data_IF_326036195735
#
_entry.id   IF_326036195735
#
_cell.length_a   1.000
_cell.length_b   1.000
_cell.length_c   1.000
_cell.angle_alpha   90.00
_cell.angle_beta   90.00
_cell.angle_gamma   90.00
#
_symmetry.space_group_name_H-M   'P 1'
#
loop_
_entity.id
_entity.type
_entity.pdbx_description
1 polymer ?
#
# COMPACT_ATOMS: atom_id res chain seq x y z
N UNK A 1 -73.38 7.72 -29.89
CA UNK A 1 -72.25 8.71 -29.27
C UNK A 1 -71.38 7.80 -28.25
N UNK A 2 -70.07 7.72 -28.62
CA UNK A 2 -69.32 8.28 -28.64
C UNK A 2 -68.01 7.47 -29.34
N UNK A 3 -67.34 7.85 -30.21
CA UNK A 3 -66.13 6.96 -30.84
C UNK A 3 -64.96 7.69 -29.81
N UNK A 4 -64.00 6.77 -29.61
CA UNK A 4 -62.57 6.93 -29.98
C UNK A 4 -61.29 5.97 -29.82
N UNK A 5 -60.77 5.80 -30.49
CA UNK A 5 -59.64 4.89 -31.36
C UNK A 5 -58.18 5.60 -30.25
N UNK A 6 -56.79 4.71 -30.61
CA UNK A 6 -55.32 4.27 -30.26
C UNK A 6 -54.98 3.35 -29.78
N UNK A 7 -54.83 2.28 -30.32
CA UNK A 7 -52.92 2.56 -30.75
C UNK A 7 -52.02 2.64 -29.69
N UNK A 8 -50.97 1.44 -29.37
CA UNK A 8 -49.57 1.20 -29.49
C UNK A 8 -49.90 1.11 -28.16
N UNK A 9 -48.54 0.73 -27.80
CA UNK A 9 -46.34 0.45 -27.56
C UNK A 9 -46.49 -0.98 -26.75
N UNK A 10 -45.71 -1.91 -27.61
CA UNK A 10 -44.71 -2.55 -26.70
C UNK A 10 -43.55 -1.63 -26.19
N UNK A 11 -44.03 -2.06 -24.97
CA UNK A 11 -42.51 -1.66 -24.03
C UNK A 11 -41.84 -2.89 -24.08
N UNK A 12 -40.50 -3.09 -24.81
CA UNK A 12 -39.85 -3.80 -24.35
C UNK A 12 -38.60 -3.01 -23.37
N UNK A 13 -38.98 -3.44 -22.11
CA UNK A 13 -38.26 -3.18 -21.13
C UNK A 13 -36.71 -4.05 -21.61
N UNK A 14 -35.55 -3.07 -22.24
CA UNK A 14 -34.70 -2.98 -22.55
C UNK A 14 -33.72 -3.47 -21.11
N UNK A 15 -33.19 -4.77 -20.92
CA UNK A 15 -31.84 -4.65 -19.71
C UNK A 15 -31.60 -3.44 -19.44
N UNK A 16 -32.02 -3.06 -18.23
CA UNK A 16 -30.96 -1.84 -17.80
C UNK A 16 -29.80 -3.24 -17.14
N UNK A 17 -28.91 -3.29 -17.45
CA UNK A 17 -27.60 -3.38 -17.47
C UNK A 17 -27.00 -2.67 -15.87
N UNK A 18 -27.46 -3.17 -14.69
CA UNK A 18 -26.73 -2.59 -13.72
C UNK A 18 -25.21 -2.36 -14.26
N UNK A 19 -25.14 -1.28 -14.64
CA UNK A 19 -23.70 -0.46 -14.29
C UNK A 19 -23.35 -0.36 -12.62
N UNK A 20 -22.98 -1.63 -12.55
CA UNK A 20 -22.19 -1.70 -11.28
C UNK A 20 -20.69 -0.73 -12.17
N UNK A 21 -21.09 0.50 -11.12
CA UNK A 21 -19.73 1.08 -10.88
C UNK A 21 -19.18 0.48 -10.23
N UNK A 22 -18.54 -0.82 -10.61
CA UNK A 22 -17.42 -1.37 -10.08
C UNK A 22 -15.83 -0.06 -9.69
N UNK A 23 -16.37 -0.01 -8.78
CA UNK A 23 -15.03 0.88 -7.91
C UNK A 23 -13.89 0.34 -8.35
N UNK A 24 -12.71 0.53 -9.31
CA UNK A 24 -11.81 -0.27 -9.86
C UNK A 24 -11.09 -0.43 -8.74
N UNK A 25 -10.47 -1.77 -8.99
CA UNK A 25 -9.89 -1.95 -7.53
C UNK A 25 -7.97 -1.09 -7.27
N UNK A 26 -8.17 -0.41 -6.29
CA UNK A 26 -7.10 0.51 -6.00
C UNK A 26 -5.93 -0.47 -4.76
N UNK A 27 -4.79 -0.31 -5.26
CA UNK A 27 -3.73 -1.00 -4.59
C UNK A 27 -2.54 -0.19 -3.60
N UNK A 28 -2.88 -0.18 -2.54
CA UNK A 28 -2.23 1.00 -2.03
C UNK A 28 -0.75 0.55 -1.63
N UNK A 29 0.02 0.36 -1.85
CA UNK A 29 1.90 0.38 -1.35
C UNK A 29 1.67 1.13 -0.54
N UNK A 30 3.13 0.28 0.85
CA UNK A 30 3.17 0.75 1.53
C UNK A 30 5.39 0.25 1.16
N UNK A 31 6.34 1.07 1.59
CA UNK A 31 7.21 0.74 0.60
C UNK A 31 8.03 0.52 1.82
N UNK A 32 9.06 -0.04 2.38
CA UNK A 32 10.47 0.27 3.12
C UNK A 32 11.59 0.50 2.04
N UNK A 33 12.22 1.80 2.59
CA UNK A 33 13.14 2.21 1.74
C UNK A 33 14.53 2.71 2.27
N UNK A 34 15.62 2.19 1.99
CA UNK A 34 17.01 2.50 2.82
C UNK A 34 17.89 3.30 1.62
N UNK A 35 18.25 4.81 2.06
CA UNK A 35 19.62 5.23 1.10
C UNK A 35 20.78 4.02 0.84
N UNK A 36 21.25 4.22 -0.36
CA UNK A 36 22.30 3.44 -0.48
C UNK A 36 23.65 4.05 0.05
N UNK A 37 23.40 5.53 -0.49
CA UNK A 37 24.70 6.31 -0.05
C UNK A 37 23.91 7.04 1.05
N UNK A 38 25.04 7.78 1.93
CA UNK A 38 24.53 8.77 3.53
C UNK A 38 23.81 10.37 2.46
N UNK A 39 22.27 10.56 3.06
CA UNK A 39 22.15 11.94 2.30
C UNK A 39 21.35 12.58 0.92
N UNK A 40 20.92 10.78 0.92
CA UNK A 40 20.26 10.73 -0.61
C UNK A 40 18.82 11.14 0.06
N UNK A 41 18.28 12.09 -0.87
CA UNK A 41 16.82 12.50 -0.63
C UNK A 41 16.14 11.15 -1.43
N UNK A 42 14.52 11.05 -1.08
CA UNK A 42 14.03 9.70 -0.82
C UNK A 42 12.98 10.69 -2.38
N UNK A 43 13.42 11.92 -2.94
CA UNK A 43 12.31 12.86 -3.69
C UNK A 43 13.11 12.30 -5.57
N UNK A 44 13.97 11.63 -5.34
CA UNK A 44 14.67 10.79 -6.74
C UNK A 44 13.49 9.43 -6.77
N UNK A 45 13.28 8.24 -6.22
CA UNK A 45 12.81 7.33 -5.75
C UNK A 45 10.92 7.63 -5.99
N UNK A 46 10.75 8.88 -5.16
CA UNK A 46 9.65 8.99 -5.36
C UNK A 46 9.19 9.81 -7.39
N UNK A 47 9.69 10.44 -7.92
CA UNK A 47 9.89 11.07 -8.73
C UNK A 47 9.72 10.16 -9.97
N UNK A 48 10.71 8.57 -9.47
CA UNK A 48 10.52 7.47 -10.60
C UNK A 48 9.18 6.89 -10.46
N UNK A 49 8.87 6.31 -9.24
CA UNK A 49 7.24 6.32 -9.42
C UNK A 49 6.36 7.01 -9.97
N UNK A 50 6.16 8.40 -9.41
CA UNK A 50 5.65 8.82 -10.17
C UNK A 50 5.52 8.95 -11.99
N UNK A 51 6.82 8.93 -12.10
CA UNK A 51 6.78 8.79 -14.01
C UNK A 51 6.58 7.03 -14.78
N UNK A 52 6.59 6.39 -13.69
CA UNK A 52 6.72 4.86 -13.93
C UNK A 52 4.82 4.40 -13.95
N UNK A 53 4.17 4.65 -12.86
CA UNK A 53 3.06 4.29 -12.37
C UNK A 53 1.68 5.29 -12.69
N UNK A 54 2.23 6.53 -12.71
CA UNK A 54 1.22 7.44 -12.65
C UNK A 54 0.23 7.48 -11.01
N UNK A 55 0.82 7.41 -10.11
CA UNK A 55 -0.20 7.00 -8.35
C UNK A 55 -1.05 8.13 -8.33
N UNK A 56 -2.33 7.40 -8.50
CA UNK A 56 -3.36 8.40 -7.67
C UNK A 56 -3.24 9.03 -6.64
N UNK A 57 -2.04 9.10 -5.79
CA UNK A 57 -1.69 8.88 -4.31
C UNK A 57 -0.54 8.90 -4.08
N UNK A 58 0.08 9.49 -3.63
CA UNK A 58 2.04 9.73 -3.42
C UNK A 58 2.09 10.26 -2.01
N UNK A 59 2.98 9.93 -1.01
CA UNK A 59 2.94 10.11 0.06
C UNK A 59 4.63 9.25 1.01
N UNK A 60 5.21 10.39 1.50
CA UNK A 60 6.12 10.15 2.25
C UNK A 60 5.78 9.77 4.10
N UNK A 61 6.53 8.82 4.53
CA UNK A 61 6.18 8.52 5.56
C UNK A 61 7.11 8.31 6.65
N UNK A 62 7.26 8.32 7.41
CA UNK A 62 8.16 7.99 8.45
C UNK A 62 9.69 8.27 8.47
N UNK A 63 9.88 9.67 8.46
CA UNK A 63 11.03 10.50 7.83
C UNK A 63 11.92 10.25 6.62
N UNK A 64 11.03 9.74 5.81
CA UNK A 64 11.81 9.43 4.00
C UNK A 64 12.25 8.07 4.43
N UNK A 65 11.75 6.98 5.28
CA UNK A 65 12.15 5.85 5.30
C UNK A 65 10.82 4.66 4.56
N UNK A 66 9.75 5.40 4.46
CA UNK A 66 8.22 4.69 3.75
C UNK A 66 7.80 5.67 2.73
N UNK A 67 7.20 4.96 1.83
CA UNK A 67 6.94 5.48 0.70
C UNK A 67 5.23 4.70 0.06
N UNK A 68 4.49 5.71 0.75
CA UNK A 68 2.89 5.25 0.39
C UNK A 68 2.74 5.55 -0.79
N UNK A 69 2.05 4.98 -1.70
CA UNK A 69 1.32 5.01 -3.03
C UNK A 69 0.13 3.94 -3.33
N UNK A 70 -0.86 4.66 -4.30
CA UNK A 70 -2.04 4.34 -5.18
C UNK A 70 -1.83 4.05 -5.97
N UNK A 71 -2.14 2.77 -6.85
CA UNK A 71 -2.14 2.54 -8.10
C UNK A 71 -3.41 1.76 -8.54
N UNK A 72 -3.75 1.43 -9.46
CA UNK A 72 -5.13 0.85 -10.06
C UNK A 72 -4.77 -0.67 -10.25
N UNK A 73 -3.55 -0.49 -10.89
CA UNK A 73 -2.80 -1.82 -11.25
C UNK A 73 -1.79 -2.54 -10.24
N UNK A 74 -1.89 -4.12 -9.88
CA UNK A 74 -0.91 -4.37 -9.15
C UNK A 74 0.24 -4.72 -10.07
N UNK A 75 1.77 -3.91 -8.97
CA UNK A 75 2.92 -4.05 -9.58
C UNK A 75 3.74 -5.35 -8.95
N UNK A 76 4.12 -5.95 -9.58
CA UNK A 76 5.47 -6.74 -8.74
C UNK A 76 6.17 -6.82 -8.08
N UNK A 77 6.57 -7.27 -6.67
CA UNK A 77 7.34 -6.79 -6.08
C UNK A 77 8.95 -6.82 -6.69
N UNK A 78 9.25 -7.88 -7.46
CA UNK A 78 10.54 -8.26 -8.92
C UNK A 78 10.47 -6.69 -9.56
N UNK A 79 9.18 -6.18 -10.14
CA UNK A 79 9.16 -5.39 -11.19
C UNK A 79 9.52 -3.38 -10.20
N UNK A 80 8.75 -3.68 -9.06
CA UNK A 80 9.25 -2.47 -8.13
C UNK A 80 10.22 -2.19 -7.71
N UNK A 81 11.05 -3.60 -7.56
CA UNK A 81 12.77 -3.38 -6.94
C UNK A 81 13.35 -3.09 -7.89
N UNK A 82 13.42 -3.30 -9.53
CA UNK A 82 13.85 -3.04 -10.76
C UNK A 82 13.83 -1.09 -11.07
N UNK A 83 12.56 -0.98 -10.98
CA UNK A 83 11.88 0.50 -10.68
C UNK A 83 13.02 1.61 -10.31
N UNK A 84 13.08 1.28 -9.23
CA UNK A 84 13.69 2.02 -8.23
C UNK A 84 15.26 1.99 -8.25
N UNK A 85 15.66 1.12 -8.85
CA UNK A 85 17.15 0.95 -8.81
C UNK A 85 17.81 1.74 -9.27
N UNK A 86 17.63 2.65 -10.12
CA UNK A 86 18.35 4.38 -10.26
C UNK A 86 17.82 5.30 -9.26
N UNK A 87 17.34 5.30 -7.96
CA UNK A 87 16.63 6.25 -7.00
C UNK A 87 17.84 6.25 -5.98
N UNK A 88 18.79 5.28 -6.23
CA UNK A 88 19.97 5.52 -5.33
C UNK A 88 19.24 4.78 -3.95
N UNK A 89 18.16 4.17 -3.68
CA UNK A 89 17.50 3.41 -2.87
C UNK A 89 17.84 2.13 -3.16
N UNK A 90 17.36 1.35 -1.71
CA UNK A 90 16.79 -0.14 -2.17
C UNK A 90 15.46 -0.26 -1.53
N UNK A 91 14.48 -0.95 -1.79
CA UNK A 91 13.20 -1.80 -1.04
C UNK A 91 14.44 -2.65 0.02
N UNK A 92 13.35 -2.45 0.57
CA UNK A 92 14.01 -3.91 2.04
C UNK A 92 12.60 -4.44 1.86
N UNK A 93 11.45 -4.03 1.60
CA UNK A 93 9.88 -4.93 1.64
C UNK A 93 8.90 -4.03 1.47
N UNK A 94 7.64 -4.30 0.80
CA UNK A 94 6.39 -3.75 0.68
C UNK A 94 5.47 -4.21 1.14
N UNK A 95 4.43 -3.61 1.73
CA UNK A 95 3.17 -4.29 1.82
C UNK A 95 2.43 -3.76 0.72
N UNK A 96 0.96 -4.72 0.19
CA UNK A 96 0.24 -3.86 -0.77
C UNK A 96 -1.23 -4.96 -0.12
N UNK A 97 -1.81 -3.68 -0.09
CA UNK A 97 -3.68 -3.81 0.28
C UNK A 97 -4.59 -3.54 -0.97
N UNK A 98 -5.60 -4.31 -1.01
CA UNK A 98 -6.07 -4.11 -2.50
C UNK A 98 -7.76 -3.44 -1.03
N UNK A 99 -8.15 -2.61 -1.39
CA UNK A 99 -9.32 -2.04 -1.25
C UNK A 99 -10.73 -2.53 -1.35
N UNK A 100 -10.40 -3.34 -2.71
CA UNK A 100 -11.76 -4.34 -2.81
C UNK A 100 -12.34 -5.14 -1.89
N UNK A 101 -11.24 -5.93 -1.57
CA UNK A 101 -11.19 -7.12 -0.90
C UNK A 101 -10.71 -7.61 0.57
N UNK A 102 -9.57 -6.05 0.75
CA UNK A 102 -8.99 -6.03 2.15
C UNK A 102 -8.01 -6.21 2.24
N UNK A 103 -7.29 -7.58 1.09
CA UNK A 103 -6.33 -8.56 1.18
C UNK A 103 -5.09 -8.01 1.26
N UNK A 104 -3.80 -8.24 2.26
CA UNK A 104 -2.89 -7.72 2.07
C UNK A 104 -1.37 -8.68 2.07
N UNK A 105 -0.55 -8.45 1.04
CA UNK A 105 0.38 -8.77 0.60
C UNK A 105 1.86 -8.55 0.99
N UNK A 106 2.61 -8.93 1.57
CA UNK A 106 4.01 -8.74 2.10
C UNK A 106 5.11 -9.39 1.75
N UNK A 107 6.41 -8.45 1.15
CA UNK A 107 7.54 -8.99 0.69
C UNK A 107 8.33 -8.42 1.64
N UNK A 108 9.36 -9.24 1.55
CA UNK A 108 10.49 -8.86 2.30
C UNK A 108 10.45 -8.17 3.61
N UNK A 109 11.10 -7.17 4.02
CA UNK A 109 11.08 -6.69 5.48
C UNK A 109 9.66 -5.33 5.10
N UNK A 110 8.19 -5.65 5.36
CA UNK A 110 7.28 -4.62 5.37
C UNK A 110 8.41 -3.69 5.69
N UNK A 111 7.36 -2.42 5.96
CA UNK A 111 6.92 -0.87 6.70
C UNK A 111 6.83 -1.56 8.59
N UNK A 112 7.27 -0.96 9.26
CA UNK A 112 6.42 -1.20 10.44
C UNK A 112 5.27 -0.87 10.69
N UNK A 113 4.47 -2.06 11.49
CA UNK A 113 3.37 -1.62 11.88
C UNK A 113 2.82 -0.25 12.43
N UNK A 114 1.59 0.40 12.09
CA UNK A 114 0.80 1.50 12.17
C UNK A 114 -0.45 1.03 13.34
N UNK A 115 -0.09 1.91 14.30
CA UNK A 115 -1.66 2.31 14.93
C UNK A 115 -2.39 2.43 14.17
N UNK A 116 -4.33 1.76 13.79
CA UNK A 116 -5.42 1.72 13.20
C UNK A 116 -6.28 2.27 14.19
N UNK A 117 -6.91 3.59 14.06
CA UNK A 117 -7.80 4.20 14.73
C UNK A 117 -9.07 3.63 14.11
N UNK A 118 -9.85 2.72 14.81
CA UNK A 118 -11.27 2.19 14.46
C UNK A 118 -12.03 3.06 15.89
N UNK A 119 -12.26 3.44 16.87
CA UNK A 119 -13.04 4.20 17.59
C UNK A 119 -12.87 3.17 18.92
N UNK A 120 -12.11 2.20 19.13
CA UNK A 120 -12.00 1.40 20.27
C UNK A 120 -10.45 1.84 20.59
N UNK A 121 -10.15 2.39 21.56
CA UNK A 121 -8.80 2.61 21.57
C UNK A 121 -8.27 1.55 22.39
N UNK A 122 -8.82 0.78 23.18
CA UNK A 122 -8.13 -0.49 23.83
C UNK A 122 -7.93 -1.41 22.75
N UNK A 123 -9.24 -1.75 22.05
CA UNK A 123 -8.46 -2.96 21.20
C UNK A 123 -7.33 -2.50 19.65
N UNK A 124 -7.55 -0.93 19.80
CA UNK A 124 -6.31 -0.28 18.90
C UNK A 124 -5.22 -0.48 19.22
N UNK A 125 -4.87 -0.05 20.62
CA UNK A 125 -3.54 -0.28 21.25
C UNK A 125 -3.81 -1.99 21.10
N UNK A 126 -4.14 -2.65 21.80
CA UNK A 126 -3.37 -4.30 21.98
C UNK A 126 -3.27 -4.65 20.37
N UNK A 127 -4.00 -4.38 19.43
CA UNK A 127 -3.68 -4.73 17.43
C UNK A 127 -2.43 -4.26 17.39
N UNK A 128 -2.05 -3.04 17.70
CA UNK A 128 -0.90 -3.09 17.40
C UNK A 128 0.38 -2.91 18.45
N UNK A 129 0.31 -3.12 19.30
CA UNK A 129 1.58 -4.14 20.30
C UNK A 129 1.78 -5.38 19.69
N UNK A 130 0.55 -6.06 19.57
CA UNK A 130 1.03 -7.86 19.19
C UNK A 130 1.72 -7.47 17.47
N UNK A 131 1.23 -6.56 16.79
CA UNK A 131 1.79 -6.77 15.55
C UNK A 131 2.75 -5.94 15.33
N UNK A 132 3.31 -5.00 16.66
CA UNK A 132 4.64 -4.56 16.49
C UNK A 132 5.89 -5.57 17.28
N UNK A 133 5.44 -5.98 18.42
CA UNK A 133 5.86 -7.46 18.88
C UNK A 133 6.29 -8.44 18.03
N UNK A 134 5.23 -8.32 16.99
CA UNK A 134 5.75 -9.71 16.34
C UNK A 134 6.57 -8.98 15.08
N UNK A 135 6.62 -8.24 14.72
CA UNK A 135 7.16 -7.23 13.59
C UNK A 135 9.14 -7.33 14.24
N UNK A 136 8.98 -7.12 15.33
CA UNK A 136 10.47 -7.13 16.33
C UNK A 136 11.13 -8.40 16.50
N UNK A 137 10.43 -9.14 16.76
CA UNK A 137 10.74 -10.80 16.36
C UNK A 137 11.17 -11.41 15.02
N UNK A 138 10.24 -10.71 14.26
CA UNK A 138 10.68 -11.08 13.04
C UNK A 138 11.76 -10.66 12.13
N UNK A 139 12.01 -9.25 12.29
CA UNK A 139 12.88 -8.16 11.57
C UNK A 139 13.95 -7.56 12.92
N UNK A 140 14.42 -8.48 13.66
CA UNK A 140 15.43 -7.46 15.02
C UNK A 140 16.62 -6.40 14.35
N UNK A 141 17.01 -7.14 13.49
CA UNK A 141 18.18 -5.84 12.57
C UNK A 141 17.75 -4.92 11.88
N UNK A 142 16.64 -5.09 11.28
CA UNK A 142 15.67 -3.43 10.92
C UNK A 142 15.11 -2.62 11.82
N UNK A 143 14.81 -3.28 13.12
CA UNK A 143 14.51 -2.84 14.01
C UNK A 143 15.73 -1.47 14.96
N UNK A 144 16.37 -2.49 14.92
CA UNK A 144 17.92 -2.06 15.60
C UNK A 144 18.08 -0.24 14.91
N UNK A 145 18.20 -0.85 13.08
CA UNK A 145 18.47 0.55 12.40
C UNK A 145 17.07 1.42 12.39
N UNK A 146 16.23 1.21 12.49
CA UNK A 146 14.97 2.34 12.79
C UNK A 146 15.54 2.89 14.05
N UNK A 147 15.67 2.36 15.20
CA UNK A 147 15.80 3.01 16.56
C UNK A 147 17.36 3.18 16.79
N UNK A 148 18.27 3.28 15.54
CA UNK A 148 19.61 4.17 15.73
C UNK A 148 20.06 3.43 16.94
N UNK A 149 20.10 1.93 16.89
CA UNK A 149 20.94 1.31 17.85
C UNK A 149 21.83 -0.01 17.30
N UNK A 150 22.86 -0.24 17.52
CA UNK A 150 23.74 -1.09 17.01
C UNK A 150 22.79 -2.51 17.69
N UNK A 151 22.69 -3.13 17.21
CA UNK A 151 22.65 -4.76 17.42
C UNK A 151 23.86 -5.52 17.65
N UNK A 152 23.75 -5.48 18.75
CA UNK A 152 24.77 -6.65 19.58
C UNK A 152 24.42 -7.96 19.25
N UNK A 153 24.79 -8.65 18.13
CA UNK A 153 24.55 -10.14 18.50
C UNK A 153 25.45 -10.92 19.09
N UNK A 154 25.40 -10.66 20.39
CA UNK A 154 26.15 -11.48 21.58
C UNK A 154 26.06 -12.85 20.87
N UNK A 155 26.67 -13.46 20.04
CA UNK A 155 27.41 -14.53 19.99
C UNK A 155 27.77 -15.23 21.03
N UNK A 156 27.17 -15.66 21.95
CA UNK A 156 27.87 -16.92 23.22
C UNK A 156 28.44 -17.79 22.65
N UNK A 157 29.84 -17.64 22.57
CA UNK A 157 30.77 -19.11 22.20
C UNK A 157 31.33 -19.21 24.01
#
# INVERSE_FOLDING_TARGET
MAFTWIIGIALALTSYGSLSAQSEAMHVYRISVMPRTAEVSVKMLVSTLQMRYDPIDIQIEEQDRVVRFVVTAPIPYGELTSAVAGSDHRILGATCTNNRDGSIQEEGIPPMPRMIHTGDEHADHARYDAAKAEWMERYPEAYSRLIGRPYHHDHAE
#
